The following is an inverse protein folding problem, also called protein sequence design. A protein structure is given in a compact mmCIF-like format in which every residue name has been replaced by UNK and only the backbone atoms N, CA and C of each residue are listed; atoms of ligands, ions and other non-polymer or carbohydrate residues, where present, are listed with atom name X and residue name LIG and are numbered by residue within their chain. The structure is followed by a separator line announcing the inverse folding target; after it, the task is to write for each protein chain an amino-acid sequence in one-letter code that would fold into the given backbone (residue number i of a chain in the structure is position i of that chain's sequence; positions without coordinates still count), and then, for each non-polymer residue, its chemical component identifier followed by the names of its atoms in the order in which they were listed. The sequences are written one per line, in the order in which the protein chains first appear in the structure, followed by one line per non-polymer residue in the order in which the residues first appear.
data_IF_192708373883
#
_entry.id   IF_192708373883
#
_cell.length_a   1.000
_cell.length_b   1.000
_cell.length_c   1.000
_cell.angle_alpha   90.00
_cell.angle_beta   90.00
_cell.angle_gamma   90.00
#
_symmetry.space_group_name_H-M   'P 1'
#
loop_
_entity.id
_entity.type
_entity.pdbx_description
1 polymer ?
#
# COMPACT_ATOMS: atom_id res chain seq x y z
N UNK A 1 -7.87 14.40 -47.43
CA UNK A 1 -7.43 13.77 -46.55
C UNK A 1 -8.29 12.52 -45.91
N UNK A 2 -7.34 11.64 -46.45
CA UNK A 2 -8.51 10.43 -46.62
C UNK A 2 -8.01 9.86 -45.26
N UNK A 3 -9.21 9.31 -44.16
CA UNK A 3 -9.60 8.12 -43.18
C UNK A 3 -8.92 6.97 -43.43
N UNK A 4 -7.96 6.76 -42.60
CA UNK A 4 -7.35 5.68 -42.76
C UNK A 4 -8.42 4.36 -41.87
N UNK A 5 -8.71 3.44 -42.22
CA UNK A 5 -9.93 2.85 -42.11
C UNK A 5 -8.70 1.38 -41.47
N UNK A 6 -8.46 1.81 -40.13
CA UNK A 6 -8.71 0.52 -39.52
C UNK A 6 -9.10 -0.83 -39.37
N UNK A 7 -8.26 -1.43 -40.28
CA UNK A 7 -8.71 -3.10 -40.28
C UNK A 7 -8.65 -3.62 -39.44
N UNK A 8 -10.04 -3.99 -38.30
CA UNK A 8 -10.16 -4.55 -37.32
C UNK A 8 -10.03 -6.25 -37.70
N UNK A 9 -8.54 -6.47 -37.81
CA UNK A 9 -8.32 -8.32 -37.73
C UNK A 9 -8.41 -8.56 -36.39
N UNK A 10 -9.34 -9.66 -36.55
CA UNK A 10 -9.71 -10.66 -35.67
C UNK A 10 -8.70 -11.35 -35.32
N UNK A 11 -9.35 -10.92 -34.08
CA UNK A 11 -7.81 -11.71 -33.23
C UNK A 11 -7.41 -13.36 -33.25
N UNK A 12 -6.13 -13.42 -33.15
CA UNK A 12 -5.20 -14.33 -33.55
C UNK A 12 -5.69 -15.52 -32.04
N UNK A 13 -5.31 -16.72 -32.32
CA UNK A 13 -5.59 -17.62 -31.05
C UNK A 13 -4.65 -17.49 -29.61
N UNK A 14 -3.46 -16.36 -30.48
CA UNK A 14 -2.44 -16.10 -29.23
C UNK A 14 -2.90 -14.44 -28.62
N UNK A 15 -3.54 -14.07 -29.25
CA UNK A 15 -4.63 -12.84 -28.84
C UNK A 15 -5.53 -13.01 -27.81
N UNK A 16 -6.25 -14.04 -28.23
CA UNK A 16 -7.65 -14.23 -27.58
C UNK A 16 -6.86 -15.19 -26.20
N UNK A 17 -5.85 -16.19 -26.29
CA UNK A 17 -5.07 -16.38 -25.11
C UNK A 17 -4.73 -15.61 -23.87
N UNK A 18 -4.41 -14.56 -25.03
CA UNK A 18 -3.44 -13.50 -23.64
C UNK A 18 -5.00 -12.49 -23.46
N UNK A 19 -5.94 -12.31 -23.82
CA UNK A 19 -7.06 -11.43 -23.35
C UNK A 19 -7.81 -12.55 -22.27
N UNK A 20 -7.95 -13.74 -22.54
CA UNK A 20 -8.45 -14.40 -21.60
C UNK A 20 -7.76 -14.19 -20.29
N UNK A 21 -6.25 -14.33 -20.54
CA UNK A 21 -5.59 -14.18 -19.15
C UNK A 21 -5.34 -13.13 -18.30
N UNK A 22 -5.21 -11.79 -19.68
CA UNK A 22 -5.08 -10.28 -19.02
C UNK A 22 -5.73 -9.13 -19.52
N UNK A 23 -7.18 -9.75 -19.69
CA UNK A 23 -7.82 -8.67 -20.81
C UNK A 23 -8.83 -7.82 -19.74
N UNK A 24 -9.01 -8.70 -18.61
CA UNK A 24 -9.72 -7.42 -17.71
C UNK A 24 -8.52 -7.22 -16.38
N UNK A 25 -8.61 -5.94 -16.26
CA UNK A 25 -7.92 -5.16 -14.73
C UNK A 25 -8.64 -5.51 -13.25
N UNK A 26 -7.84 -5.70 -12.75
CA UNK A 26 -8.16 -5.99 -11.13
C UNK A 26 -9.13 -5.11 -10.51
N UNK A 27 -10.03 -5.54 -9.79
CA UNK A 27 -10.15 -3.92 -8.83
C UNK A 27 -9.25 -3.06 -8.36
N UNK A 28 -9.57 -1.92 -7.85
CA UNK A 28 -8.70 -0.84 -7.88
C UNK A 28 -8.75 -1.00 -6.23
N UNK A 29 -7.21 -0.93 -5.82
CA UNK A 29 -7.17 -1.10 -4.63
C UNK A 29 -7.35 0.54 -3.65
N UNK A 30 -7.75 0.15 -2.84
CA UNK A 30 -7.88 1.48 -1.57
C UNK A 30 -6.66 2.32 -1.73
N UNK A 31 -6.82 3.81 -1.46
CA UNK A 31 -5.14 4.13 -1.41
C UNK A 31 -4.94 4.08 0.51
N UNK A 32 -5.62 3.42 1.20
CA UNK A 32 -5.82 3.18 2.25
C UNK A 32 -4.63 1.52 3.22
N UNK A 33 -5.01 0.93 1.52
CA UNK A 33 -4.41 -0.69 1.39
C UNK A 33 -3.00 -0.23 0.83
N UNK A 34 -2.55 0.51 0.33
CA UNK A 34 -1.62 1.07 -0.50
C UNK A 34 -0.45 1.51 0.32
N UNK A 35 -0.83 1.88 1.86
CA UNK A 35 0.51 2.46 2.72
C UNK A 35 0.15 1.84 3.70
N UNK A 36 1.74 1.38 4.70
CA UNK A 36 1.84 0.56 5.88
C UNK A 36 2.12 2.18 7.10
N UNK A 37 1.79 2.11 8.01
CA UNK A 37 2.53 3.24 9.03
C UNK A 37 2.93 2.70 9.95
N UNK A 38 4.41 3.28 9.91
CA UNK A 38 5.50 3.15 10.81
C UNK A 38 5.88 4.13 11.35
N UNK A 39 6.59 4.12 12.91
CA UNK A 39 6.98 5.00 13.85
C UNK A 39 7.91 5.43 12.95
N UNK A 40 8.59 6.68 12.87
CA UNK A 40 9.40 7.38 12.42
C UNK A 40 10.91 6.88 13.26
N UNK A 41 10.76 6.57 14.70
CA UNK A 41 11.48 5.84 15.23
C UNK A 41 11.33 5.04 16.47
N UNK A 42 12.10 4.18 16.76
CA UNK A 42 12.20 3.23 17.84
C UNK A 42 11.42 3.66 18.88
N UNK A 43 10.48 3.62 19.71
CA UNK A 43 9.62 4.19 20.81
C UNK A 43 11.00 3.67 22.32
N UNK A 44 10.77 5.01 22.80
CA UNK A 44 11.86 5.02 23.75
C UNK A 44 11.04 3.83 24.97
N UNK A 45 11.63 3.05 25.32
CA UNK A 45 10.97 2.30 26.50
C UNK A 45 10.86 2.70 27.85
N UNK A 46 11.94 3.88 28.22
CA UNK A 46 11.82 4.92 29.55
C UNK A 46 10.88 5.72 29.47
N UNK A 47 10.00 6.28 28.24
CA UNK A 47 9.10 7.33 28.25
C UNK A 47 7.86 6.88 28.83
N UNK A 48 7.68 5.69 29.14
CA UNK A 48 6.45 5.24 29.79
C UNK A 48 6.14 4.76 31.21
N UNK A 49 7.38 4.62 31.21
CA UNK A 49 8.41 3.72 33.02
C UNK A 49 7.92 4.86 33.80
N UNK A 50 7.29 5.52 34.17
CA UNK A 50 6.91 6.90 35.30
C UNK A 50 7.03 5.73 36.74
N UNK A 51 7.84 6.17 37.44
CA UNK A 51 7.58 5.54 38.94
C UNK A 51 7.18 6.77 39.99
N UNK A 52 6.18 6.91 40.49
CA UNK A 52 6.27 7.51 41.95
C UNK A 52 6.64 7.42 43.05
N UNK A 53 7.16 5.92 43.43
CA UNK A 53 8.27 6.05 44.34
C UNK A 53 9.44 6.43 44.13
N UNK A 54 10.14 6.26 42.97
CA UNK A 54 11.81 6.65 42.49
C UNK A 54 11.16 8.48 43.12
N UNK A 55 10.40 8.90 42.52
CA UNK A 55 10.06 10.74 43.05
C UNK A 55 10.20 10.98 43.98
N UNK A 56 9.67 10.01 45.24
CA UNK A 56 9.15 10.00 46.25
C UNK A 56 10.34 10.01 47.11
N UNK A 57 11.63 8.94 47.02
CA UNK A 57 12.70 8.81 47.48
C UNK A 57 13.33 9.69 46.69
N UNK A 58 13.17 9.98 45.76
CA UNK A 58 14.71 11.25 45.44
C UNK A 58 14.51 12.84 45.98
N UNK A 59 13.37 13.10 46.14
CA UNK A 59 12.64 14.65 46.89
C UNK A 59 11.35 14.35 48.23
N UNK A 60 11.46 13.72 48.94
CA UNK A 60 11.03 13.40 49.70
C UNK A 60 11.70 12.61 51.02
N UNK A 61 13.16 12.26 51.27
CA UNK A 61 13.39 11.84 51.51
C UNK A 61 14.55 12.33 51.68
#
# INVERSE_FOLDING_TARGET
MTRTERTETAPDAAEAARRARFGTLPERVRVEDTVEERPATVPDPARDAYSADEWLVRYCL
#
